data_IF_975430097161
#
_entry.id   IF_975430097161
#
_cell.length_a   1.000
_cell.length_b   1.000
_cell.length_c   1.000
_cell.angle_alpha   90.00
_cell.angle_beta   90.00
_cell.angle_gamma   90.00
#
_symmetry.space_group_name_H-M   'P 1'
#
loop_
_entity.id
_entity.type
_entity.pdbx_description
1 polymer ?
#
# COMPACT_ATOMS: atom_id res chain seq x y z
N UNK A 1 7.79 -21.41 -9.99
CA UNK A 1 7.20 -20.09 -9.99
C UNK A 1 6.43 -19.85 -9.47
N UNK A 2 5.78 -18.83 -8.22
CA UNK A 2 4.82 -18.47 -8.01
C UNK A 2 3.91 -17.71 -8.77
N UNK A 3 2.60 -17.68 -8.67
CA UNK A 3 1.84 -17.00 -9.92
C UNK A 3 1.56 -15.29 -9.21
N UNK A 4 1.90 -15.11 -8.36
CA UNK A 4 1.12 -14.03 -7.06
C UNK A 4 2.43 -13.19 -6.54
N UNK A 5 1.90 -11.33 -6.74
CA UNK A 5 3.05 -10.87 -5.91
C UNK A 5 2.33 -11.11 -4.87
N UNK A 6 2.99 -10.86 -3.35
CA UNK A 6 2.57 -10.13 -1.95
C UNK A 6 3.43 -9.21 -1.80
N UNK A 7 1.90 -8.11 -1.20
CA UNK A 7 2.93 -7.38 -0.21
C UNK A 7 2.41 -7.28 1.00
N UNK A 8 3.48 -7.27 2.16
CA UNK A 8 2.96 -7.00 3.40
C UNK A 8 3.11 -5.67 3.81
N UNK A 9 2.55 -5.26 4.97
CA UNK A 9 2.88 -4.04 5.65
C UNK A 9 2.16 -3.83 6.86
N UNK A 10 3.08 -3.75 8.14
CA UNK A 10 2.67 -3.30 9.13
C UNK A 10 2.30 -1.81 9.43
N UNK A 11 0.66 -2.05 10.02
CA UNK A 11 0.04 -0.83 10.10
C UNK A 11 -1.03 -1.11 11.45
N UNK A 12 -0.19 -0.66 12.85
CA UNK A 12 -0.76 -1.06 13.90
C UNK A 12 -1.00 0.14 14.08
N UNK A 13 -2.72 -0.17 15.02
CA UNK A 13 -3.09 0.79 15.87
C UNK A 13 -4.16 1.71 14.77
N UNK A 14 -4.43 1.23 13.29
CA UNK A 14 -5.72 1.33 12.71
C UNK A 14 -6.77 0.21 12.69
N UNK A 15 -7.95 1.26 12.78
CA UNK A 15 -8.90 0.11 12.70
C UNK A 15 -9.32 -0.26 11.26
N UNK A 16 -9.93 -1.46 10.76
CA UNK A 16 -9.59 -1.92 8.85
C UNK A 16 -10.21 -0.84 8.24
N UNK A 17 -11.39 -0.32 9.17
CA UNK A 17 -12.47 1.10 8.18
C UNK A 17 -11.43 2.64 7.74
N UNK A 18 -10.44 2.43 8.79
CA UNK A 18 -9.27 3.89 8.55
C UNK A 18 -8.22 3.16 7.49
N UNK A 19 -8.78 2.31 6.89
CA UNK A 19 -7.33 1.69 5.45
C UNK A 19 -7.87 1.72 4.61
N UNK A 20 -7.57 2.44 3.76
CA UNK A 20 -8.33 2.39 2.46
C UNK A 20 -6.85 1.74 1.02
N UNK A 21 -7.90 1.45 0.43
CA UNK A 21 -6.39 0.60 -1.05
C UNK A 21 -6.97 1.04 -2.08
N UNK A 22 -6.72 1.99 -3.20
CA UNK A 22 -6.95 2.43 -4.42
C UNK A 22 -6.37 1.96 -5.59
N UNK A 23 -6.81 1.47 -6.41
CA UNK A 23 -6.32 1.33 -7.98
C UNK A 23 -6.60 2.28 -8.75
N UNK A 24 -5.68 2.98 -9.10
CA UNK A 24 -6.11 4.09 -9.64
C UNK A 24 -4.44 4.13 -10.94
N UNK A 25 -4.84 4.54 -12.38
CA UNK A 25 -3.40 4.46 -13.27
C UNK A 25 -2.47 3.65 -13.00
N UNK A 26 -2.42 2.33 -12.79
CA UNK A 26 -1.39 0.83 -12.08
C UNK A 26 -0.89 1.77 -11.46
N UNK A 27 -0.93 2.42 -10.23
CA UNK A 27 -0.72 2.17 -9.33
C UNK A 27 -1.79 1.69 -8.18
N UNK A 28 -1.22 0.90 -7.55
CA UNK A 28 -1.93 0.85 -5.89
C UNK A 28 -1.37 1.61 -5.16
N UNK A 29 -2.41 2.73 -4.42
CA UNK A 29 -2.45 3.47 -3.30
C UNK A 29 -2.85 2.71 -2.29
N UNK A 30 -2.18 3.18 -1.02
CA UNK A 30 -2.31 2.12 0.41
C UNK A 30 -2.66 3.86 1.30
N UNK A 31 -3.28 3.84 1.82
CA UNK A 31 -3.43 4.80 2.91
C UNK A 31 -4.17 4.46 4.26
N UNK A 32 -3.46 4.53 5.13
CA UNK A 32 -4.60 4.94 7.08
C UNK A 32 -4.29 6.34 7.29
N UNK A 33 -5.47 6.79 7.58
CA UNK A 33 -5.55 7.69 8.72
C UNK A 33 -6.62 7.72 9.81
N UNK A 34 -5.82 7.68 11.27
CA UNK A 34 -6.32 8.31 12.54
C UNK A 34 -6.54 9.72 12.57
N UNK A 35 -8.34 9.95 12.90
CA UNK A 35 -8.28 11.21 13.61
C UNK A 35 -8.03 10.93 14.77
N UNK A 36 -6.52 12.57 14.56
CA UNK A 36 -5.92 12.75 15.95
C UNK A 36 -7.32 13.43 16.92
N UNK A 37 -8.57 12.77 17.01
CA UNK A 37 -9.04 13.01 18.31
C UNK A 37 -8.51 12.62 19.35
N UNK A 38 -7.99 13.59 20.13
CA UNK A 38 -7.90 13.31 21.65
C UNK A 38 -8.18 12.64 22.56
N UNK A 39 -7.94 11.62 22.41
CA UNK A 39 -7.82 10.28 23.62
C UNK A 39 -6.45 9.90 24.37
N UNK A 40 -5.79 10.60 24.58
CA UNK A 40 -4.28 10.64 25.36
C UNK A 40 -4.43 11.58 26.36
N UNK A 41 -5.24 12.65 26.26
CA UNK A 41 -5.36 13.66 27.55
C UNK A 41 -5.43 13.53 28.85
N UNK A 42 -4.84 13.28 30.30
CA UNK A 42 -5.42 13.76 31.22
C UNK A 42 -6.41 14.17 31.48
N UNK A 43 -7.28 14.64 32.80
CA UNK A 43 -7.79 15.53 32.77
C UNK A 43 -7.44 17.48 32.98
N UNK A 44 -6.07 17.51 32.89
CA UNK A 44 -5.27 18.19 32.42
C UNK A 44 -4.71 18.68 31.30
N UNK A 45 -4.40 18.04 30.36
CA UNK A 45 -4.16 18.11 29.14
C UNK A 45 -2.96 17.43 28.96
N UNK A 46 -2.28 16.35 29.93
CA UNK A 46 -0.88 15.89 29.96
C UNK A 46 -0.64 14.63 29.56
N UNK A 47 0.79 14.59 28.23
CA UNK A 47 1.79 13.21 28.01
C UNK A 47 2.41 12.84 28.78
N UNK A 48 2.81 11.83 29.55
CA UNK A 48 4.26 11.98 30.07
C UNK A 48 5.07 11.45 29.31
N UNK A 49 4.78 10.13 28.20
CA UNK A 49 5.75 9.55 26.72
C UNK A 49 4.97 9.60 25.78
N UNK A 50 5.31 9.72 25.14
CA UNK A 50 4.77 8.82 23.32
C UNK A 50 5.95 8.40 22.47
N UNK A 51 5.83 7.37 22.19
CA UNK A 51 7.00 6.45 21.27
C UNK A 51 6.93 5.42 20.22
N UNK A 52 4.92 5.88 20.11
CA UNK A 52 4.37 5.63 18.84
C UNK A 52 3.59 6.53 18.53
N UNK A 53 4.19 6.41 16.85
CA UNK A 53 3.45 8.14 15.98
C UNK A 53 2.02 7.49 15.82
N UNK A 54 1.37 8.79 15.70
CA UNK A 54 0.45 8.76 15.51
C UNK A 54 -0.16 9.87 14.72
N UNK A 55 -0.35 9.17 13.20
CA UNK A 55 -0.88 10.45 12.39
C UNK A 55 -1.74 9.53 10.71
N UNK A 56 -1.00 9.71 9.50
CA UNK A 56 -1.50 9.15 8.76
C UNK A 56 -0.24 8.37 8.14
N UNK A 57 -0.51 7.47 7.07
CA UNK A 57 0.89 6.78 6.53
C UNK A 57 -0.11 7.03 5.44
N UNK A 58 1.20 6.83 4.08
CA UNK A 58 0.38 6.70 2.54
C UNK A 58 1.77 6.33 1.79
N UNK A 59 1.39 5.25 1.01
CA UNK A 59 2.40 4.47 0.19
C UNK A 59 2.20 4.02 -1.58
N UNK A 60 2.66 4.13 -2.54
CA UNK A 60 2.33 3.78 -3.66
C UNK A 60 2.94 2.99 -4.35
N UNK A 61 2.61 2.01 -4.39
CA UNK A 61 3.31 0.78 -5.81
C UNK A 61 2.79 0.71 -7.12
N UNK A 62 3.68 1.20 -8.13
CA UNK A 62 3.07 0.75 -9.46
C UNK A 62 3.38 -0.62 -9.80
N UNK A 63 1.88 -1.34 -10.15
CA UNK A 63 1.33 -2.54 -10.22
C UNK A 63 1.01 -3.32 -11.76
N UNK A 64 1.23 -2.01 -12.46
CA UNK A 64 1.12 -2.43 -13.73
C UNK A 64 -0.45 -1.73 -14.43
N UNK A 65 -0.36 -1.33 -15.61
CA UNK A 65 -2.10 -1.20 -16.16
C UNK A 65 -3.13 -2.15 -16.44
N UNK A 66 -2.20 -3.36 -16.65
CA UNK A 66 -3.24 -4.72 -16.66
C UNK A 66 -4.18 -5.57 -15.93
N UNK A 67 -3.51 -4.96 -14.37
CA UNK A 67 -4.16 -5.48 -12.92
C UNK A 67 -5.50 -4.88 -12.97
N UNK A 68 -6.76 -5.81 -12.58
CA UNK A 68 -7.82 -4.86 -12.00
C UNK A 68 -8.09 -5.36 -10.86
N UNK A 69 -9.25 -4.24 -10.56
CA UNK A 69 -9.48 -4.54 -8.99
C UNK A 69 -10.38 -5.75 -8.40
N UNK A 70 -10.83 -6.38 -9.22
CA UNK A 70 -11.28 -8.41 -9.00
C UNK A 70 -9.84 -9.24 -9.16
N UNK A 71 -8.97 -8.47 -9.16
CA UNK A 71 -7.67 -9.42 -9.29
C UNK A 71 -6.85 -9.33 -8.14
N UNK A 72 -7.07 -8.14 -6.92
CA UNK A 72 -6.32 -7.63 -5.90
C UNK A 72 -7.16 -8.23 -4.89
N UNK A 73 -6.12 -9.24 -4.09
CA UNK A 73 -7.12 -9.39 -2.33
C UNK A 73 -6.59 -9.09 -1.72
N UNK A 74 -6.90 -8.34 -0.45
CA UNK A 74 -6.58 -8.19 0.95
C UNK A 74 -7.38 -8.94 1.95
N UNK A 75 -6.28 -8.50 2.85
CA UNK A 75 -6.33 -9.51 4.21
C UNK A 75 -5.95 -8.56 5.31
N UNK A 76 -6.42 -7.58 6.32
CA UNK A 76 -5.99 -6.97 7.44
C UNK A 76 -6.12 -7.86 8.95
N UNK A 77 -5.17 -8.40 9.60
CA UNK A 77 -4.98 -9.19 10.57
C UNK A 77 -3.87 -8.96 11.34
N UNK A 78 -4.34 -8.65 13.44
CA UNK A 78 -3.19 -8.28 14.37
C UNK A 78 -2.29 -7.30 13.32
N UNK A 79 -3.19 -6.03 13.00
CA UNK A 79 -1.94 -4.71 12.48
C UNK A 79 -1.24 -4.74 11.29
N UNK A 80 -1.65 -6.24 10.64
CA UNK A 80 -0.51 -6.85 9.64
C UNK A 80 -1.72 -6.58 8.14
N UNK A 81 -1.48 -5.42 6.88
CA UNK A 81 -2.01 -5.67 5.80
C UNK A 81 -1.34 -6.87 5.06
N UNK A 82 -1.94 -7.30 4.47
CA UNK A 82 -1.08 -8.30 3.42
C UNK A 82 -2.17 -8.32 1.95
N UNK A 83 -1.45 -7.75 1.04
CA UNK A 83 -2.07 -7.14 -0.35
C UNK A 83 -1.45 -8.66 -1.10
N UNK A 84 -2.79 -9.29 -1.90
CA UNK A 84 -2.39 -10.41 -3.36
C UNK A 84 -2.37 -9.59 -4.47
N UNK A 85 -1.59 -9.73 -5.55
CA UNK A 85 -1.90 -9.11 -7.17
C UNK A 85 -1.16 -10.42 -7.72
N UNK A 86 -1.91 -10.53 -8.78
CA UNK A 86 -1.18 -11.36 -9.85
C UNK A 86 -0.09 -11.38 -10.50
N UNK A 87 0.92 -12.07 -10.97
CA UNK A 87 2.24 -11.74 -11.59
C UNK A 87 1.44 -11.35 -12.85
N UNK A 88 1.94 -10.54 -13.58
CA UNK A 88 1.74 -10.44 -15.23
C UNK A 88 2.78 -11.03 -15.65
N UNK A 89 1.88 -12.08 -17.13
CA UNK A 89 3.01 -13.03 -18.06
C UNK A 89 3.94 -11.70 -18.58
N UNK A 90 5.45 -12.47 -17.86
CA UNK A 90 6.36 -11.40 -18.77
C UNK A 90 6.57 -11.25 -20.00
N UNK A 91 6.07 -10.06 -20.03
CA UNK A 91 6.14 -9.49 -21.43
C UNK A 91 7.34 -9.48 -22.23
N UNK A 92 8.16 -10.17 -23.12
CA UNK A 92 9.36 -10.16 -23.78
C UNK A 92 9.58 -8.90 -24.36
N UNK A 93 10.77 -8.35 -23.60
CA UNK A 93 11.78 -7.22 -23.42
C UNK A 93 12.48 -7.51 -24.75
N UNK A 94 11.86 -7.13 -26.23
CA UNK A 94 13.05 -7.17 -26.84
C UNK A 94 13.93 -6.31 -26.52
N UNK A 95 14.98 -7.27 -25.98
CA UNK A 95 16.31 -6.39 -25.42
C UNK A 95 16.99 -6.56 -26.17
N UNK A 96 17.30 -6.44 -28.11
CA UNK A 96 18.28 -6.03 -29.46
C UNK A 96 17.60 -4.85 -29.25
N UNK A 97 18.98 -4.00 -28.64
CA UNK A 97 19.26 -2.39 -29.38
C UNK A 97 19.38 -1.88 -30.84
N UNK A 98 18.12 -1.28 -30.99
CA UNK A 98 17.85 -1.03 -32.76
C UNK A 98 18.02 0.49 -32.32
N UNK A 99 19.14 0.50 -33.54
CA UNK A 99 19.93 1.68 -33.29
C UNK A 99 18.80 2.83 -34.56
N UNK A 100 18.75 3.86 -34.03
CA UNK A 100 17.40 4.91 -35.12
C UNK A 100 18.23 5.78 -35.99
N UNK A 101 18.44 5.95 -37.11
CA UNK A 101 18.63 6.54 -37.92
C UNK A 101 18.52 8.01 -37.87
N UNK A 102 19.32 9.27 -37.70
CA UNK A 102 19.11 10.22 -37.87
C UNK A 102 19.16 10.74 -39.45
N UNK A 103 18.14 12.05 -40.12
CA UNK A 103 18.15 12.87 -40.93
C UNK A 103 18.59 13.96 -40.90
#
# INVERSE_FOLDING_TARGET
>A
MGDNYQLEMEVPGFAKEDISIELHDGYLNISAKKSNDNDEKDNDGNIIRRERYSGSCSRSFYVGDDIKQEDIKASYNNGELIITLPKNAPKEIDTSSKYIPID
#
